data_IF_645750110078
#
_entry.id   IF_645750110078
#
_cell.length_a   1.000
_cell.length_b   1.000
_cell.length_c   1.000
_cell.angle_alpha   90.00
_cell.angle_beta   90.00
_cell.angle_gamma   90.00
#
_symmetry.space_group_name_H-M   'P 1'
#
loop_
_entity.id
_entity.type
_entity.pdbx_description
1 polymer ?
#
# COMPACT_ATOMS: atom_id res chain seq x y z
N UNK A 1 -9.52 10.92 13.74
CA UNK A 1 -10.74 10.64 13.06
C UNK A 1 -10.46 10.38 11.22
N UNK A 2 -9.94 11.28 10.37
CA UNK A 2 -9.37 11.56 9.43
C UNK A 2 -8.42 10.61 9.15
N UNK A 3 -6.94 10.64 9.88
CA UNK A 3 -6.05 9.56 9.32
C UNK A 3 -6.76 8.32 9.07
N UNK A 4 -7.65 7.72 10.07
CA UNK A 4 -7.62 6.33 10.24
C UNK A 4 -8.89 6.01 8.54
N UNK A 5 -9.61 7.29 8.52
CA UNK A 5 -10.74 7.08 7.25
C UNK A 5 -9.89 6.84 5.69
N UNK A 6 -9.06 7.56 6.39
CA UNK A 6 -7.73 7.45 4.68
C UNK A 6 -7.14 6.34 5.08
N UNK A 7 -6.58 5.47 5.44
CA UNK A 7 -5.72 3.84 5.92
C UNK A 7 -7.38 3.27 5.79
N UNK A 8 -8.72 3.27 6.21
CA UNK A 8 -9.30 2.26 5.51
C UNK A 8 -9.31 2.75 3.89
N UNK A 9 -10.04 4.03 3.93
CA UNK A 9 -10.27 3.75 2.10
C UNK A 9 -8.86 3.46 1.49
N UNK A 10 -7.84 3.56 1.65
CA UNK A 10 -6.39 3.01 0.67
C UNK A 10 -6.86 1.12 0.84
N UNK A 11 -7.11 0.53 2.38
CA UNK A 11 -7.20 -0.31 2.51
C UNK A 11 -8.10 -1.24 1.47
N UNK A 12 -9.63 -0.51 1.41
CA UNK A 12 -10.68 -0.93 0.89
C UNK A 12 -10.03 -1.16 -0.53
N UNK A 13 -9.45 -0.15 -0.99
CA UNK A 13 -8.79 -0.50 -2.93
C UNK A 13 -7.54 -1.44 -2.66
N UNK A 14 -7.02 -1.41 -2.26
CA UNK A 14 -6.17 -2.33 -2.08
C UNK A 14 -6.44 -3.77 -2.21
N UNK A 15 -7.60 -4.07 -1.21
CA UNK A 15 -8.74 -5.22 -1.36
C UNK A 15 -9.20 -5.68 -2.29
N UNK A 16 -9.58 -4.60 -3.09
CA UNK A 16 -10.41 -4.77 -4.17
C UNK A 16 -9.90 -4.83 -5.34
N UNK A 17 -8.48 -4.38 -5.54
CA UNK A 17 -7.45 -4.37 -6.44
C UNK A 17 -7.16 -6.01 -6.25
N UNK A 18 -6.35 -6.78 -4.89
CA UNK A 18 -5.83 -7.95 -4.77
C UNK A 18 -7.61 -9.11 -5.20
N UNK A 19 -8.82 -8.56 -5.60
CA UNK A 19 -9.76 -9.68 -5.53
C UNK A 19 -10.32 -9.43 -7.16
N UNK A 20 -9.81 -8.05 -7.92
CA UNK A 20 -10.01 -8.61 -8.90
C UNK A 20 -8.99 -8.88 -9.89
N UNK A 21 -7.53 -8.91 -9.20
CA UNK A 21 -6.10 -9.54 -9.73
C UNK A 21 -6.13 -10.79 -9.59
N UNK A 22 -7.20 -11.71 -8.64
CA UNK A 22 -7.69 -12.61 -8.52
C UNK A 22 -7.92 -13.83 -9.56
N UNK A 23 -8.38 -13.23 -11.04
CA UNK A 23 -8.42 -14.59 -12.38
C UNK A 23 -7.47 -14.08 -12.96
N UNK A 24 -6.36 -13.25 -13.02
CA UNK A 24 -5.10 -12.92 -13.36
C UNK A 24 -4.44 -14.25 -12.32
N UNK A 25 -3.89 -14.34 -11.79
CA UNK A 25 -3.93 -15.22 -10.64
C UNK A 25 -3.92 -16.96 -10.29
N UNK A 26 -5.35 -16.63 -11.02
CA UNK A 26 -5.97 -18.00 -10.86
C UNK A 26 -6.07 -19.37 -12.20
N UNK A 27 -6.18 -17.72 -13.35
CA UNK A 27 -6.43 -18.68 -14.62
C UNK A 27 -5.19 -19.37 -15.51
N UNK A 28 -5.44 -20.76 -15.62
CA UNK A 28 -4.28 -21.76 -16.07
C UNK A 28 -3.72 -21.49 -16.96
N UNK A 29 -3.98 -20.49 -17.83
CA UNK A 29 -3.62 -20.01 -19.24
C UNK A 29 -2.41 -19.62 -18.93
N UNK A 30 -2.39 -18.69 -17.60
CA UNK A 30 -1.02 -17.73 -17.27
C UNK A 30 -0.25 -18.65 -17.11
N UNK A 31 1.27 -18.50 -17.40
CA UNK A 31 2.36 -18.97 -16.89
C UNK A 31 2.80 -18.63 -15.38
N UNK A 32 3.02 -19.52 -14.87
CA UNK A 32 3.56 -19.23 -13.01
C UNK A 32 4.02 -18.17 -13.19
N UNK A 33 5.71 -18.37 -14.14
CA UNK A 33 6.58 -17.47 -14.48
C UNK A 33 5.79 -15.69 -14.46
N UNK A 34 5.18 -15.27 -15.38
CA UNK A 34 4.36 -14.25 -15.21
C UNK A 34 3.58 -13.68 -14.09
N UNK A 35 2.81 -15.15 -13.46
CA UNK A 35 1.97 -14.59 -11.83
C UNK A 35 2.73 -14.05 -10.94
N UNK A 36 4.15 -14.91 -10.82
CA UNK A 36 5.08 -14.56 -9.37
C UNK A 36 6.16 -12.78 -10.07
N UNK A 37 6.25 -13.21 -11.71
CA UNK A 37 6.84 -11.52 -11.25
C UNK A 37 5.81 -10.49 -11.44
N UNK A 38 4.55 -10.66 -11.59
CA UNK A 38 3.69 -9.37 -11.45
C UNK A 38 2.78 -9.30 -10.02
N UNK A 39 3.21 -10.63 -9.13
CA UNK A 39 3.13 -10.49 -7.19
C UNK A 39 4.39 -9.88 -6.78
N UNK A 40 5.88 -9.57 -7.46
CA UNK A 40 6.34 -9.69 -6.90
C UNK A 40 6.52 -7.86 -7.26
N UNK A 41 6.14 -7.58 -7.92
CA UNK A 41 6.19 -5.98 -8.57
C UNK A 41 4.65 -5.25 -7.44
N UNK A 42 4.13 -5.99 -7.80
CA UNK A 42 2.48 -6.00 -6.68
C UNK A 42 2.93 -5.36 -5.27
N UNK A 43 3.66 -6.09 -4.49
CA UNK A 43 4.15 -6.61 -3.05
C UNK A 43 5.33 -5.41 -3.10
N UNK A 44 5.53 -5.06 -4.24
CA UNK A 44 7.00 -4.10 -4.11
C UNK A 44 5.84 -2.43 -4.12
N UNK A 45 5.27 -2.36 -4.86
CA UNK A 45 4.22 -1.15 -4.96
C UNK A 45 3.54 -1.00 -3.69
N UNK A 46 3.18 -1.70 -2.83
CA UNK A 46 2.66 -2.19 -1.60
C UNK A 46 3.57 -1.45 -0.46
N UNK A 47 4.86 -2.48 -0.48
CA UNK A 47 5.90 -1.89 -0.07
C UNK A 47 5.97 -0.21 0.35
N UNK A 48 6.62 0.44 -0.66
CA UNK A 48 6.98 1.97 -1.75
C UNK A 48 5.60 2.14 -0.41
N UNK A 49 4.49 2.27 -1.16
CA UNK A 49 3.12 3.31 -0.45
C UNK A 49 3.19 3.45 1.15
N UNK A 50 3.45 1.84 1.53
CA UNK A 50 3.33 2.11 3.04
C UNK A 50 4.74 2.92 3.66
N UNK A 51 5.71 2.75 3.08
CA UNK A 51 6.97 3.30 3.30
C UNK A 51 6.67 4.71 3.40
N UNK A 52 6.42 5.54 2.31
CA UNK A 52 5.61 6.43 2.11
C UNK A 52 5.31 7.57 3.13
N UNK A 53 3.73 6.50 3.29
CA UNK A 53 2.68 6.83 4.48
C UNK A 53 3.16 7.49 5.71
N UNK A 54 4.19 6.13 6.39
CA UNK A 54 5.02 6.07 7.47
C UNK A 54 6.06 7.50 7.76
N UNK A 55 6.80 7.37 6.43
CA UNK A 55 7.93 8.60 6.20
C UNK A 55 6.94 10.16 6.71
N UNK A 56 5.89 9.98 5.70
CA UNK A 56 5.07 11.67 5.88
C UNK A 56 4.39 11.55 7.34
N UNK A 57 3.85 10.28 7.86
CA UNK A 57 3.57 10.36 9.13
C UNK A 57 4.69 10.60 10.80
N UNK A 58 6.32 10.37 10.41
CA UNK A 58 6.85 10.21 11.12
C UNK A 58 7.44 12.30 11.15
N UNK A 59 7.51 12.29 9.79
CA UNK A 59 8.03 13.60 9.51
C UNK A 59 7.00 14.91 9.91
N UNK A 60 5.61 14.45 9.99
CA UNK A 60 4.70 15.73 10.83
C UNK A 60 4.82 15.42 12.16
N UNK A 61 5.53 14.17 12.93
CA UNK A 61 5.22 14.58 14.16
C UNK A 61 6.51 14.89 14.54
N UNK A 62 7.72 15.39 13.83
CA UNK A 62 9.04 15.42 13.99
C UNK A 62 8.72 17.59 13.86
N UNK A 63 8.03 17.63 13.03
CA UNK A 63 7.47 18.99 12.71
C UNK A 63 6.87 19.68 13.75
N UNK A 64 5.53 18.78 14.08
CA UNK A 64 5.27 19.38 15.52
C UNK A 64 5.77 19.34 16.95
N UNK A 65 6.72 18.31 16.84
CA UNK A 65 7.41 18.73 18.41
C UNK A 65 8.13 19.82 18.35
N UNK A 66 8.90 20.21 17.49
CA UNK A 66 9.80 21.91 17.20
C UNK A 66 8.92 22.76 16.91
N UNK A 67 7.57 22.64 16.84
CA UNK A 67 6.51 24.27 17.48
C UNK A 67 6.62 24.69 18.62
N UNK A 68 6.20 23.28 19.28
CA UNK A 68 5.87 23.43 20.87
C UNK A 68 7.16 23.42 22.03
N UNK A 69 8.47 23.66 21.17
CA UNK A 69 9.20 24.11 22.45
C UNK A 69 9.58 25.53 22.05
N UNK A 70 8.91 26.21 21.62
CA UNK A 70 9.26 27.69 21.46
C UNK A 70 8.12 28.42 22.34
#
# INVERSE_FOLDING_TARGET
MQNALFIIIGLSILALIGWAARGFFMAAEISIFVRVVVGIVAVGGVALLGIVIKDRIKQAKEENFKEVEN
#
